data_IF_147382985294
#
_entry.id   IF_147382985294
#
_cell.length_a   1.000
_cell.length_b   1.000
_cell.length_c   1.000
_cell.angle_alpha   90.00
_cell.angle_beta   90.00
_cell.angle_gamma   90.00
#
_symmetry.space_group_name_H-M   'P 1'
#
loop_
_entity.id
_entity.type
_entity.pdbx_description
1 polymer ?
#
# COMPACT_ATOMS: atom_id res chain seq x y z
N UNK A 1 -70.13 -19.98 -9.55
CA UNK A 1 -69.96 -18.66 -9.93
C UNK A 1 -68.62 -18.85 -8.90
N UNK A 2 -67.09 -18.20 -9.46
CA UNK A 2 -66.09 -18.21 -8.40
C UNK A 2 -66.24 -17.46 -7.23
N UNK A 3 -65.83 -18.36 -6.21
CA UNK A 3 -65.73 -17.49 -4.80
C UNK A 3 -64.50 -16.45 -4.71
N UNK A 4 -64.81 -15.14 -4.27
CA UNK A 4 -63.44 -14.43 -4.07
C UNK A 4 -62.37 -14.60 -3.19
N UNK A 5 -61.36 -14.39 -3.16
CA UNK A 5 -59.88 -14.77 -1.71
C UNK A 5 -60.92 -14.09 -0.27
N UNK A 6 -60.59 -14.53 0.08
CA UNK A 6 -60.74 -14.14 1.71
C UNK A 6 -60.03 -12.91 2.04
N UNK A 7 -58.69 -12.81 1.47
CA UNK A 7 -57.70 -12.09 1.87
C UNK A 7 -56.94 -10.81 0.95
N UNK A 8 -57.89 -9.72 1.38
CA UNK A 8 -57.12 -8.87 0.22
C UNK A 8 -55.33 -8.02 0.76
N UNK A 9 -54.28 -8.68 0.41
CA UNK A 9 -53.10 -8.20 0.96
C UNK A 9 -52.81 -6.84 1.14
N UNK A 10 -52.83 -6.26 1.95
CA UNK A 10 -52.62 -4.86 2.03
C UNK A 10 -51.45 -4.62 1.55
N UNK A 11 -50.73 -3.14 0.36
CA UNK A 11 -49.88 -3.01 0.63
C UNK A 11 -49.43 -2.72 1.38
N UNK A 12 -48.31 -3.16 2.37
CA UNK A 12 -47.39 -2.40 3.24
C UNK A 12 -46.06 -1.85 2.30
N UNK A 13 -46.37 -0.46 2.76
CA UNK A 13 -45.30 0.45 1.91
C UNK A 13 -43.84 -0.58 2.30
N UNK A 14 -43.39 -0.66 1.05
CA UNK A 14 -41.60 -1.11 1.17
C UNK A 14 -41.14 -0.65 1.57
N UNK A 15 -40.27 -0.91 2.75
CA UNK A 15 -39.71 0.19 3.69
C UNK A 15 -38.41 0.00 2.78
N UNK A 16 -37.94 1.60 2.15
CA UNK A 16 -37.08 1.74 0.81
C UNK A 16 -35.70 1.30 1.60
N UNK A 17 -35.50 1.02 2.58
CA UNK A 17 -34.00 0.97 3.19
C UNK A 17 -33.75 -0.59 2.69
N UNK A 18 -32.54 -0.65 2.23
CA UNK A 18 -32.55 -2.53 2.05
C UNK A 18 -32.39 -3.01 3.22
N UNK A 19 -32.52 -4.36 2.99
CA UNK A 19 -32.49 -5.57 4.15
C UNK A 19 -31.54 -5.63 4.95
N UNK A 20 -30.54 -5.34 4.29
CA UNK A 20 -28.56 -5.01 4.74
C UNK A 20 -28.70 -3.81 5.69
N UNK A 21 -29.29 -3.06 5.38
CA UNK A 21 -29.28 -1.93 6.24
C UNK A 21 -30.57 -1.67 7.69
N UNK A 22 -31.26 -2.72 7.26
CA UNK A 22 -32.25 -3.43 8.44
C UNK A 22 -31.38 -3.83 9.59
N UNK A 23 -31.05 -4.91 9.11
CA UNK A 23 -29.86 -6.53 9.38
C UNK A 23 -29.17 -5.28 10.48
N UNK A 24 -28.62 -4.58 9.69
CA UNK A 24 -27.30 -3.68 10.90
C UNK A 24 -28.21 -2.65 11.63
N UNK A 25 -29.07 -2.00 11.77
CA UNK A 25 -29.63 -1.66 12.39
C UNK A 25 -29.81 -1.89 13.63
N UNK A 26 -30.50 -3.28 13.56
CA UNK A 26 -30.90 -4.11 14.50
C UNK A 26 -30.08 -4.50 15.05
N UNK A 27 -28.73 -5.42 14.54
CA UNK A 27 -27.86 -5.76 15.67
C UNK A 27 -26.97 -4.93 16.09
N UNK A 28 -26.92 -3.78 15.46
CA UNK A 28 -26.33 -2.02 16.24
C UNK A 28 -27.02 -2.34 17.52
N UNK A 29 -28.58 -2.07 17.34
CA UNK A 29 -29.46 -1.68 18.39
C UNK A 29 -29.36 -2.88 19.74
N UNK A 30 -29.27 -3.88 19.09
CA UNK A 30 -29.26 -5.20 20.20
C UNK A 30 -27.99 -5.59 20.74
N UNK A 31 -26.96 -5.04 20.15
CA UNK A 31 -25.57 -4.98 21.03
C UNK A 31 -24.76 -6.18 19.94
N UNK A 32 -25.33 -7.07 19.09
CA UNK A 32 -24.84 -8.73 18.46
C UNK A 32 -23.87 -7.79 17.42
N UNK A 33 -23.01 -7.28 17.55
CA UNK A 33 -22.39 -6.79 16.65
C UNK A 33 -21.15 -7.88 16.26
N UNK A 34 -20.88 -9.07 16.55
CA UNK A 34 -19.91 -9.80 16.51
C UNK A 34 -20.35 -11.31 15.24
N UNK A 35 -21.92 -11.37 15.07
CA UNK A 35 -22.68 -11.77 14.17
C UNK A 35 -21.61 -12.03 12.54
N UNK A 36 -22.12 -13.00 12.01
CA UNK A 36 -21.35 -13.51 10.77
C UNK A 36 -21.57 -11.98 9.38
N UNK A 37 -23.21 -11.79 9.86
CA UNK A 37 -23.39 -10.75 8.95
C UNK A 37 -22.87 -9.13 9.24
N UNK A 38 -22.96 -9.06 10.17
CA UNK A 38 -22.18 -7.75 10.86
C UNK A 38 -20.48 -7.95 10.66
N UNK A 39 -19.23 -8.91 10.09
CA UNK A 39 -18.49 -8.54 10.03
C UNK A 39 -18.37 -8.09 8.71
N UNK A 40 -19.34 -8.02 7.84
CA UNK A 40 -19.45 -6.99 6.25
C UNK A 40 -20.51 -5.77 6.50
N UNK A 41 -20.36 -5.38 7.73
CA UNK A 41 -21.01 -3.97 7.98
C UNK A 41 -20.61 -3.42 9.17
N UNK A 42 -18.93 -3.66 9.77
CA UNK A 42 -18.18 -3.40 10.07
C UNK A 42 -17.72 -1.97 10.06
N UNK A 43 -17.92 -0.95 10.42
CA UNK A 43 -17.33 0.51 9.70
C UNK A 43 -16.12 0.73 9.46
N UNK A 44 -15.96 1.04 8.18
CA UNK A 44 -14.01 1.00 8.36
C UNK A 44 -13.38 1.96 9.31
N UNK A 45 -12.18 1.59 9.77
CA UNK A 45 -11.26 2.49 10.36
C UNK A 45 -11.01 3.18 9.97
N UNK A 46 -10.09 4.75 10.90
CA UNK A 46 -9.75 5.95 9.74
C UNK A 46 -8.69 4.89 8.78
N UNK A 47 -7.94 4.50 9.48
CA UNK A 47 -6.78 3.68 8.15
C UNK A 47 -7.73 3.15 6.82
N UNK A 48 -8.62 2.08 7.16
CA UNK A 48 -9.21 1.71 6.42
C UNK A 48 -9.94 2.56 4.85
N UNK A 49 -10.32 3.46 5.67
CA UNK A 49 -10.79 5.01 4.93
C UNK A 49 -9.67 5.22 3.68
N UNK A 50 -8.54 5.12 3.98
CA UNK A 50 -7.73 5.78 3.10
C UNK A 50 -7.42 4.86 2.08
N UNK A 51 -8.28 3.63 1.91
CA UNK A 51 -7.80 2.78 0.84
C UNK A 51 -8.33 3.49 -0.57
N UNK A 52 -7.73 3.04 -1.55
CA UNK A 52 -8.61 3.27 -2.81
C UNK A 52 -10.15 3.12 -3.05
N UNK A 53 -10.49 1.79 -2.60
CA UNK A 53 -11.65 0.83 -2.93
C UNK A 53 -12.66 2.26 -1.86
N UNK A 54 -12.35 2.30 -0.75
CA UNK A 54 -13.11 3.16 0.00
C UNK A 54 -13.26 4.82 -0.36
N UNK A 55 -11.96 5.49 -1.07
CA UNK A 55 -12.26 6.55 -1.14
C UNK A 55 -12.87 6.95 -2.73
N UNK A 56 -12.35 6.20 -3.68
CA UNK A 56 -13.73 5.85 -4.72
C UNK A 56 -15.28 5.43 -4.60
N UNK A 57 -15.60 4.75 -3.54
CA UNK A 57 -16.44 4.77 -3.49
C UNK A 57 -17.29 5.64 -2.90
N UNK A 58 -16.89 6.35 -1.88
CA UNK A 58 -18.01 7.54 -0.91
C UNK A 58 -17.57 8.60 -1.82
N UNK A 59 -16.55 8.89 -2.67
CA UNK A 59 -16.43 10.33 -3.31
C UNK A 59 -17.87 10.51 -4.01
N UNK A 60 -17.68 11.71 -4.76
CA UNK A 60 -19.16 12.12 -5.61
C UNK A 60 -18.35 12.59 -7.03
N UNK A 61 -17.18 12.84 -6.88
CA UNK A 61 -15.94 13.75 -7.79
C UNK A 61 -16.33 12.94 -9.50
N UNK A 62 -16.50 13.47 -9.94
CA UNK A 62 -16.93 13.39 -11.85
C UNK A 62 -15.62 13.55 -12.24
N UNK A 63 -14.68 13.63 -11.88
CA UNK A 63 -13.19 13.73 -12.25
C UNK A 63 -11.99 14.00 -11.89
N UNK A 64 -11.15 13.70 -12.28
CA UNK A 64 -9.84 13.32 -12.02
C UNK A 64 -9.32 14.58 -10.67
N UNK A 65 -9.56 15.91 -11.00
CA UNK A 65 -9.21 16.69 -10.28
C UNK A 65 -9.66 16.55 -8.43
N UNK A 66 -11.27 16.32 -8.77
CA UNK A 66 -12.09 16.93 -7.81
C UNK A 66 -12.33 15.61 -6.95
N UNK A 67 -11.60 14.41 -7.45
CA UNK A 67 -11.18 12.88 -6.86
C UNK A 67 -10.11 13.30 -6.13
N UNK A 68 -8.93 13.94 -6.57
CA UNK A 68 -8.10 14.58 -5.82
C UNK A 68 -8.06 15.13 -4.10
N UNK A 69 -8.87 16.24 -4.52
CA UNK A 69 -8.91 16.98 -3.81
C UNK A 69 -10.29 16.24 -2.65
N UNK A 70 -11.07 15.37 -3.06
CA UNK A 70 -11.90 14.93 -2.05
C UNK A 70 -10.67 14.11 -1.51
N UNK A 71 -9.68 13.04 -1.86
CA UNK A 71 -8.51 12.38 -1.09
C UNK A 71 -7.92 13.00 -0.45
N UNK A 72 -7.38 14.45 -0.42
CA UNK A 72 -7.09 15.34 0.47
C UNK A 72 -7.47 16.04 1.72
N UNK A 73 -9.06 16.04 1.68
CA UNK A 73 -9.62 15.73 2.70
C UNK A 73 -10.03 15.11 3.54
N UNK A 74 -9.72 13.66 3.12
CA UNK A 74 -10.53 12.27 3.98
C UNK A 74 -8.94 12.27 4.46
N UNK A 75 -7.70 12.42 4.08
CA UNK A 75 -6.28 12.09 4.34
C UNK A 75 -5.66 12.62 5.15
N UNK A 76 -6.34 12.79 5.87
CA UNK A 76 -5.53 14.03 7.21
C UNK A 76 -4.12 13.34 7.71
N UNK A 77 -3.46 14.22 7.95
CA UNK A 77 -2.19 13.79 8.72
C UNK A 77 -1.63 12.69 9.87
N UNK A 78 -2.92 12.77 10.67
CA UNK A 78 -3.38 11.66 11.96
C UNK A 78 -3.44 10.29 11.36
N UNK A 79 -4.48 10.43 10.18
CA UNK A 79 -4.85 9.24 9.69
C UNK A 79 -3.55 8.31 8.77
N UNK A 80 -2.99 9.25 7.87
CA UNK A 80 -1.47 8.63 7.51
C UNK A 80 -0.58 8.24 8.18
N UNK A 81 -0.31 8.99 9.66
CA UNK A 81 0.67 8.32 10.56
C UNK A 81 -0.18 7.24 11.34
N UNK A 82 -1.34 6.88 11.33
CA UNK A 82 -2.02 5.66 11.69
C UNK A 82 -1.73 4.45 10.53
N UNK A 83 -1.64 5.10 9.71
CA UNK A 83 -1.59 4.00 8.60
C UNK A 83 0.14 3.48 8.66
N UNK A 84 1.12 4.46 8.76
CA UNK A 84 2.12 4.36 8.36
C UNK A 84 2.52 2.73 10.11
N UNK A 85 1.75 3.16 10.83
CA UNK A 85 1.96 2.22 11.85
C UNK A 85 1.23 1.03 12.22
N UNK A 86 0.26 1.15 11.52
CA UNK A 86 -0.94 0.00 11.28
C UNK A 86 -0.66 -0.78 10.20
N UNK A 87 0.45 -0.57 9.54
CA UNK A 87 1.06 -1.63 8.01
C UNK A 87 2.60 -1.80 8.02
N UNK A 88 3.37 -1.59 9.49
CA UNK A 88 4.48 -1.75 10.06
C UNK A 88 5.22 -3.21 9.43
N UNK A 89 4.65 -4.24 9.20
CA UNK A 89 4.92 -5.52 8.71
C UNK A 89 4.29 -5.86 7.37
N UNK A 90 4.92 -4.71 6.44
CA UNK A 90 4.33 -4.52 5.05
C UNK A 90 3.91 -5.63 4.56
N UNK A 91 4.96 -6.78 3.77
CA UNK A 91 4.41 -7.25 3.05
C UNK A 91 3.43 -8.72 3.68
N UNK A 92 3.59 -8.72 5.08
CA UNK A 92 2.83 -9.82 6.02
C UNK A 92 1.46 -9.18 6.43
N UNK A 93 1.31 -7.62 5.97
CA UNK A 93 0.33 -6.97 6.36
C UNK A 93 -1.10 -6.52 5.29
N UNK A 94 -1.94 -7.69 5.50
CA UNK A 94 -3.08 -7.21 4.27
C UNK A 94 -3.86 -5.63 4.22
N UNK A 95 -3.73 -5.12 4.88
CA UNK A 95 -3.92 -3.39 5.37
C UNK A 95 -2.88 -2.89 4.25
N UNK A 96 -1.48 -3.51 4.53
CA UNK A 96 -0.39 -2.74 3.58
C UNK A 96 -0.74 -3.05 2.40
N UNK A 97 -1.31 -4.18 2.07
CA UNK A 97 -1.46 -4.08 0.23
C UNK A 97 -2.79 -3.42 0.32
N UNK A 98 -4.02 -3.57 0.68
CA UNK A 98 -5.02 -2.80 -0.03
C UNK A 98 -4.53 -1.47 0.17
N UNK A 99 -4.10 -0.46 0.64
CA UNK A 99 -3.63 0.99 0.80
C UNK A 99 -2.66 1.22 -0.54
N UNK A 100 -1.93 -0.03 -0.82
CA UNK A 100 -0.86 0.56 -2.02
C UNK A 100 -2.06 0.46 -3.26
N UNK A 101 -3.20 -0.89 -3.16
CA UNK A 101 -3.97 -0.75 -4.40
C UNK A 101 -4.16 0.66 -5.18
N UNK A 102 -4.43 0.49 -5.98
CA UNK A 102 -4.84 1.98 -7.02
C UNK A 102 -3.67 3.04 -6.77
N UNK A 103 -2.71 2.99 -6.05
CA UNK A 103 -1.68 3.95 -5.67
C UNK A 103 -0.56 3.77 -6.73
N UNK A 104 0.37 4.64 -7.38
CA UNK A 104 1.76 4.80 -7.65
C UNK A 104 2.69 4.68 -6.53
N UNK A 105 3.06 3.68 -6.12
CA UNK A 105 4.06 3.26 -5.16
C UNK A 105 5.66 3.63 -5.83
N UNK A 106 6.48 3.66 -4.50
CA UNK A 106 8.00 3.63 -4.93
C UNK A 106 8.71 3.16 -5.95
N UNK A 107 8.39 1.79 -6.07
CA UNK A 107 9.13 1.17 -7.39
C UNK A 107 8.28 1.29 -8.34
N UNK A 108 7.17 2.05 -8.77
CA UNK A 108 6.64 2.22 -9.73
C UNK A 108 6.83 3.84 -10.02
N UNK A 109 7.18 4.63 -9.84
CA UNK A 109 7.82 6.08 -10.10
C UNK A 109 8.18 6.46 -11.09
N UNK A 110 9.13 5.62 -11.53
CA UNK A 110 10.17 5.94 -12.52
C UNK A 110 8.89 5.58 -13.46
N UNK A 111 8.41 4.15 -13.50
CA UNK A 111 7.73 3.62 -14.85
C UNK A 111 6.31 4.80 -15.03
N UNK A 112 6.11 5.35 -13.90
CA UNK A 112 4.48 6.11 -14.11
C UNK A 112 5.30 7.36 -14.87
N UNK A 113 6.53 8.41 -14.34
CA UNK A 113 7.02 9.60 -15.03
C UNK A 113 7.09 9.39 -16.60
N UNK A 114 7.47 8.00 -16.97
CA UNK A 114 7.79 7.92 -18.16
C UNK A 114 6.65 7.27 -19.06
N UNK A 115 5.79 6.78 -18.50
CA UNK A 115 4.66 6.28 -19.66
C UNK A 115 4.20 7.03 -19.97
N UNK A 116 3.60 7.42 -21.33
CA UNK A 116 3.36 7.65 -22.53
C UNK A 116 2.01 7.37 -23.13
N UNK A 117 1.50 5.89 -22.56
CA UNK A 117 0.14 5.42 -22.81
C UNK A 117 -0.65 5.25 -21.04
N UNK A 118 -1.94 5.88 -22.40
CA UNK A 118 -3.31 6.10 -20.83
C UNK A 118 -3.70 4.75 -20.24
N UNK A 119 -3.62 3.71 -21.24
CA UNK A 119 -4.00 2.12 -20.98
C UNK A 119 -3.02 1.45 -20.79
N UNK A 120 -3.11 0.53 -20.26
CA UNK A 120 -1.63 -0.90 -20.45
C UNK A 120 -1.38 -1.13 -19.41
N UNK A 121 0.18 -1.99 -19.18
CA UNK A 121 0.54 -3.09 -18.29
C UNK A 121 0.68 -2.18 -17.04
N UNK A 122 1.20 -0.63 -17.22
CA UNK A 122 1.43 -0.04 -16.15
C UNK A 122 0.01 -0.28 -15.32
N UNK A 123 -1.01 0.76 -15.69
CA UNK A 123 -2.20 1.08 -15.07
C UNK A 123 -3.01 -0.31 -14.61
N UNK A 124 -2.76 -1.62 -15.55
CA UNK A 124 -3.06 -2.66 -15.02
C UNK A 124 -2.75 -3.39 -13.55
N UNK A 125 -1.18 -2.96 -13.42
CA UNK A 125 -0.50 -3.32 -12.45
C UNK A 125 -0.74 -2.35 -11.68
N UNK A 126 -0.67 -1.15 -11.55
CA UNK A 126 -1.83 -0.02 -10.01
C UNK A 126 -3.29 -0.55 -9.64
N UNK A 127 -3.69 -1.01 -10.96
CA UNK A 127 -4.98 -1.35 -10.44
C UNK A 127 -5.50 -2.71 -9.99
N UNK A 128 -4.14 -3.25 -10.07
CA UNK A 128 -4.09 -4.67 -9.20
C UNK A 128 -4.89 -5.77 -10.24
N UNK A 129 -5.25 -5.55 -11.85
CA UNK A 129 -5.58 -5.93 -12.66
C UNK A 129 -4.75 -7.01 -13.50
N UNK A 130 -3.37 -7.32 -13.10
CA UNK A 130 -2.74 -8.18 -13.41
C UNK A 130 -2.40 -8.93 -12.06
N UNK A 131 -1.99 -10.10 -12.06
CA UNK A 131 -1.30 -10.89 -10.74
C UNK A 131 0.14 -10.94 -11.03
N UNK A 132 0.84 -9.99 -10.08
CA UNK A 132 2.28 -10.21 -10.12
C UNK A 132 2.88 -11.72 -9.67
N UNK A 133 3.38 -12.57 -10.33
CA UNK A 133 3.76 -13.66 -10.31
C UNK A 133 4.46 -13.65 -8.88
N UNK A 134 4.93 -14.20 -7.80
CA UNK A 134 6.23 -14.52 -6.90
C UNK A 134 7.21 -15.25 -7.44
N UNK A 135 8.44 -14.09 -7.72
CA UNK A 135 9.58 -14.44 -8.48
C UNK A 135 10.44 -15.24 -7.38
N UNK A 136 11.52 -16.39 -7.63
CA UNK A 136 12.64 -16.57 -6.73
C UNK A 136 13.47 -15.48 -6.34
N UNK A 137 13.37 -14.41 -7.29
CA UNK A 137 14.17 -13.11 -6.57
C UNK A 137 13.24 -12.18 -5.43
N UNK A 138 12.18 -12.23 -5.77
CA UNK A 138 11.21 -11.76 -4.75
C UNK A 138 11.67 -12.09 -3.23
N UNK A 139 10.92 -13.74 -3.45
CA UNK A 139 11.56 -14.59 -2.31
C UNK A 139 12.84 -14.37 -1.88
N UNK A 140 13.64 -14.41 -2.17
CA UNK A 140 15.25 -14.09 -1.37
C UNK A 140 15.36 -13.03 -0.99
N UNK A 141 14.86 -11.92 -1.50
CA UNK A 141 14.74 -10.39 -1.09
C UNK A 141 14.06 -10.47 0.50
N UNK A 142 12.78 -10.71 0.33
CA UNK A 142 11.91 -11.09 1.53
C UNK A 142 12.85 -11.81 2.66
N UNK A 143 13.40 -12.88 2.34
CA UNK A 143 14.16 -13.76 3.35
C UNK A 143 15.41 -13.40 3.78
N UNK A 144 16.09 -12.12 2.93
CA UNK A 144 17.18 -12.03 3.40
C UNK A 144 17.24 -10.35 4.31
N UNK A 145 16.30 -9.65 3.82
CA UNK A 145 16.09 -8.07 4.12
C UNK A 145 16.47 -7.88 5.33
N UNK A 146 15.45 -8.62 6.54
CA UNK A 146 16.08 -8.45 7.85
C UNK A 146 17.62 -8.80 8.45
N UNK A 147 18.34 -9.60 7.66
CA UNK A 147 19.67 -10.18 7.74
C UNK A 147 20.83 -8.84 7.27
N UNK A 148 20.05 -8.16 5.97
CA UNK A 148 20.76 -7.21 5.44
C UNK A 148 20.91 -5.83 6.21
N UNK A 149 19.22 -5.80 6.70
CA UNK A 149 19.17 -4.29 7.40
C UNK A 149 20.54 -4.43 8.87
N UNK A 150 20.04 -5.72 9.61
CA UNK A 150 21.26 -5.71 10.88
C UNK A 150 22.50 -5.47 10.66
N UNK A 151 22.91 -6.16 9.09
CA UNK A 151 24.30 -5.74 9.07
C UNK A 151 24.54 -4.23 8.19
N UNK A 152 23.61 -3.65 7.51
CA UNK A 152 23.70 -2.17 7.73
C UNK A 152 23.84 -1.05 9.13
N UNK A 153 23.10 -1.97 10.21
CA UNK A 153 22.83 -1.13 11.28
C UNK A 153 24.25 -1.19 11.83
N UNK A 154 25.23 -2.53 11.77
CA UNK A 154 26.64 -2.67 12.35
C UNK A 154 27.72 -1.50 11.50
N UNK A 155 27.39 -1.93 10.11
CA UNK A 155 28.42 -1.46 9.21
C UNK A 155 28.56 0.03 9.24
N UNK A 156 27.13 0.74 9.12
CA UNK A 156 26.80 2.14 9.61
C UNK A 156 26.99 2.64 10.86
N UNK A 157 26.64 1.75 11.79
CA UNK A 157 26.45 2.25 13.74
C UNK A 157 25.45 3.60 13.51
N UNK A 158 24.15 2.72 12.72
CA UNK A 158 23.24 3.66 12.97
C UNK A 158 22.03 2.45 13.71
N UNK A 159 21.10 3.31 14.12
CA UNK A 159 19.36 2.35 14.83
C UNK A 159 18.94 2.57 13.38
N UNK A 160 18.14 1.16 12.76
CA UNK A 160 17.09 1.06 11.84
C UNK A 160 15.78 0.83 12.85
N UNK A 161 14.72 1.53 12.54
CA UNK A 161 13.26 0.80 12.75
C UNK A 161 12.69 0.39 11.19
N UNK A 162 12.02 -0.76 11.64
CA UNK A 162 11.03 -0.95 10.80
C UNK A 162 9.91 0.51 10.04
N UNK A 163 9.37 0.58 8.72
CA UNK A 163 8.57 1.01 8.18
C UNK A 163 7.34 0.53 7.80
N UNK A 164 6.20 1.06 7.79
CA UNK A 164 4.87 0.81 6.90
C UNK A 164 4.55 1.92 5.69
N UNK A 165 3.42 1.49 5.30
CA UNK A 165 2.93 2.75 4.21
C UNK A 165 3.00 3.82 4.59
N UNK A 166 3.86 4.97 3.94
CA UNK A 166 3.42 6.17 4.12
C UNK A 166 2.84 6.75 2.89
N UNK A 167 1.79 7.77 3.61
CA UNK A 167 0.84 8.46 2.43
C UNK A 167 1.22 9.93 3.04
N UNK A 168 0.53 10.70 1.73
CA UNK A 168 0.77 12.29 2.24
C UNK A 168 -0.76 12.80 1.52
N UNK A 169 -1.26 13.24 2.28
CA UNK A 169 -2.48 14.39 1.69
C UNK A 169 -2.26 14.98 0.36
N UNK A 170 -1.17 15.62 0.42
CA UNK A 170 -1.18 16.60 -0.95
C UNK A 170 -0.65 15.73 -2.37
N UNK A 171 -0.64 14.45 -1.74
CA UNK A 171 -0.05 13.27 -3.09
C UNK A 171 -0.70 11.94 -2.59
N UNK A 172 -2.39 12.14 -2.56
CA UNK A 172 -3.02 10.88 -2.15
C UNK A 172 -2.95 9.99 -2.78
N UNK A 173 -2.66 9.80 -4.04
CA UNK A 173 -2.54 9.08 -5.45
C UNK A 173 -1.52 8.21 -5.07
N UNK A 174 -0.60 8.57 -4.62
CA UNK A 174 0.76 8.56 -4.12
C UNK A 174 0.88 7.82 -2.56
N UNK A 175 2.58 6.43 -2.84
CA UNK A 175 2.73 6.34 -1.02
C UNK A 175 4.06 5.35 -1.22
N UNK A 176 4.76 5.42 -0.20
CA UNK A 176 5.89 4.79 -0.30
C UNK A 176 6.09 4.10 1.12
N UNK A 177 6.86 3.15 0.88
CA UNK A 177 7.63 1.88 2.08
C UNK A 177 8.53 1.56 2.05
N UNK A 178 9.96 2.78 2.49
CA UNK A 178 10.79 2.34 2.41
C UNK A 178 11.33 0.66 3.60
N UNK A 179 12.04 0.18 3.40
CA UNK A 179 12.55 -1.12 4.18
C UNK A 179 13.32 -0.93 5.52
N UNK A 180 13.62 0.40 5.85
CA UNK A 180 13.93 0.42 6.94
C UNK A 180 14.60 2.22 7.25
N UNK A 181 14.12 2.86 8.36
CA UNK A 181 14.47 3.92 8.83
C UNK A 181 15.01 4.41 10.00
N UNK A 182 16.28 5.37 9.84
CA UNK A 182 16.68 5.85 10.66
C UNK A 182 16.23 7.13 11.82
N UNK A 183 17.07 7.55 12.09
CA UNK A 183 17.26 9.19 12.51
C UNK A 183 17.05 9.95 10.85
N UNK A 184 18.08 9.82 10.26
CA UNK A 184 19.06 10.56 9.05
C UNK A 184 18.74 10.27 7.68
N UNK A 185 18.22 8.27 7.95
CA UNK A 185 18.26 7.62 6.26
C UNK A 185 16.92 7.40 5.99
N UNK A 186 16.44 7.52 4.88
CA UNK A 186 15.32 6.31 4.73
C UNK A 186 16.48 5.06 4.19
N UNK A 187 15.98 4.04 3.81
CA UNK A 187 17.11 2.86 3.58
C UNK A 187 16.40 2.03 2.64
N UNK A 188 16.69 1.30 1.67
CA UNK A 188 16.40 0.41 -0.03
C UNK A 188 17.15 -0.23 0.20
N UNK A 189 17.18 -1.65 0.25
CA UNK A 189 17.22 -2.82 0.35
C UNK A 189 17.53 -3.42 -1.09
N UNK A 190 18.07 -3.97 -1.66
CA UNK A 190 18.46 -4.94 -2.90
C UNK A 190 19.27 -6.45 -2.70
N UNK A 191 19.06 -7.28 -2.97
CA UNK A 191 19.00 -8.58 -2.86
C UNK A 191 19.20 -9.35 -3.79
N UNK A 192 19.98 -9.19 -4.93
CA UNK A 192 20.30 -9.87 -6.42
C UNK A 192 20.77 -10.79 -6.49
N UNK A 193 20.12 -11.75 -7.11
CA UNK A 193 20.43 -13.31 -7.44
C UNK A 193 21.88 -13.74 -7.73
N UNK A 194 22.40 -12.47 -8.70
CA UNK A 194 23.40 -12.57 -9.74
C UNK A 194 24.05 -11.08 -10.17
N UNK A 195 25.63 -11.16 -10.01
CA UNK A 195 26.05 -10.42 -10.68
C UNK A 195 25.67 -9.33 -11.71
N UNK A 196 25.02 -9.96 -12.62
CA UNK A 196 24.28 -9.13 -13.52
C UNK A 196 22.88 -8.70 -12.95
N UNK A 197 22.27 -9.26 -12.35
CA UNK A 197 21.00 -8.59 -11.41
C UNK A 197 21.31 -7.67 -10.50
N UNK A 198 22.61 -7.69 -9.99
CA UNK A 198 23.25 -6.18 -9.70
C UNK A 198 23.86 -5.16 -10.28
N UNK A 199 23.90 -5.19 -11.10
CA UNK A 199 24.26 -4.20 -11.87
C UNK A 199 22.85 -3.71 -12.67
N UNK A 200 22.06 -3.95 -12.32
CA UNK A 200 20.30 -3.46 -12.89
C UNK A 200 20.37 -2.50 -11.58
N UNK A 201 20.79 -2.54 -10.40
CA UNK A 201 20.18 -1.57 -9.33
C UNK A 201 21.48 -0.39 -9.30
N UNK A 202 22.82 -0.73 -9.45
CA UNK A 202 24.03 0.00 -9.35
C UNK A 202 24.68 -0.17 -10.80
N UNK A 203 25.45 1.07 -11.42
CA UNK A 203 26.05 0.89 -12.42
C UNK A 203 27.57 0.82 -12.62
N UNK A 204 27.81 0.66 -13.09
CA UNK A 204 29.90 0.73 -12.87
C UNK A 204 30.34 1.41 -12.43
N UNK A 205 29.84 2.61 -12.30
CA UNK A 205 30.46 3.82 -11.00
C UNK A 205 29.94 4.05 -9.83
N UNK A 206 29.39 2.40 -9.22
CA UNK A 206 28.82 2.62 -8.19
C UNK A 206 27.56 3.70 -7.39
N UNK A 207 27.08 3.83 -8.80
CA UNK A 207 25.89 4.84 -8.64
C UNK A 207 25.18 4.19 -9.09
N UNK A 208 23.45 4.43 -8.32
CA UNK A 208 22.61 3.90 -8.79
C UNK A 208 21.78 4.37 -10.04
N UNK A 209 21.03 3.13 -10.26
CA UNK A 209 20.69 3.73 -11.68
C UNK A 209 19.13 4.45 -11.57
N UNK A 210 18.81 4.99 -13.05
CA UNK A 210 17.72 6.16 -12.62
C UNK A 210 16.47 5.85 -11.92
N UNK A 211 16.22 4.69 -12.71
CA UNK A 211 14.83 3.60 -11.90
C UNK A 211 15.17 3.61 -10.45
N UNK A 212 15.94 2.73 -10.18
CA UNK A 212 16.28 3.08 -8.52
C UNK A 212 16.44 4.29 -7.94
N UNK A 213 16.85 5.57 -8.20
CA UNK A 213 17.35 6.36 -7.94
C UNK A 213 15.80 7.75 -7.78
N UNK A 214 14.58 6.91 -8.58
CA UNK A 214 13.37 7.43 -8.67
C UNK A 214 12.67 6.61 -7.58
N UNK A 215 12.87 5.46 -6.88
CA UNK A 215 12.33 4.75 -6.28
C UNK A 215 12.97 5.89 -4.32
N UNK A 216 14.00 5.54 -4.47
CA UNK A 216 14.77 6.51 -3.46
C UNK A 216 14.19 7.76 -3.20
N UNK A 217 14.12 8.45 -3.89
CA UNK A 217 14.16 9.71 -4.00
C UNK A 217 12.36 9.74 -3.68
N UNK A 218 10.99 9.57 -3.87
CA UNK A 218 9.84 9.23 -3.67
C UNK A 218 10.03 8.77 -2.07
N UNK A 219 10.67 7.73 -1.80
CA UNK A 219 10.97 6.71 -0.34
C UNK A 219 10.94 8.40 0.52
N UNK A 220 12.61 8.96 0.30
CA UNK A 220 13.01 9.89 1.17
C UNK A 220 11.90 11.45 1.25
N UNK A 221 11.13 11.55 0.20
CA UNK A 221 9.94 12.96 -0.21
C UNK A 221 9.33 12.30 1.24
N UNK A 222 8.54 11.13 1.10
CA UNK A 222 7.64 10.77 1.97
C UNK A 222 8.04 10.58 2.80
N UNK A 223 8.93 10.21 3.61
CA UNK A 223 10.19 10.40 4.52
C UNK A 223 9.97 11.13 5.59
N UNK A 224 10.44 12.04 4.68
CA UNK A 224 10.77 13.66 5.43
C UNK A 224 12.51 13.49 5.40
N UNK A 225 13.03 12.70 4.81
CA UNK A 225 14.72 12.49 4.85
C UNK A 225 15.49 12.91 3.84
N UNK A 226 16.48 13.74 4.23
CA UNK A 226 17.31 14.60 3.09
C UNK A 226 18.53 13.43 2.46
N UNK A 227 18.39 12.21 3.13
CA UNK A 227 19.65 11.30 3.01
C UNK A 227 18.93 9.55 2.96
N UNK A 228 19.48 9.11 1.95
CA UNK A 228 19.35 7.82 1.54
C UNK A 228 20.25 6.50 1.90
N UNK A 229 20.25 5.75 2.25
CA UNK A 229 21.26 4.70 2.05
C UNK A 229 20.48 3.46 1.35
N UNK A 230 20.98 3.35 -0.06
CA UNK A 230 21.50 2.11 -0.92
C UNK A 230 21.73 1.23 -0.99
N UNK A 231 21.19 0.18 -0.26
CA UNK A 231 22.12 -1.15 0.46
C UNK A 231 22.13 -1.96 -0.93
N UNK A 232 22.97 -2.97 -1.54
CA UNK A 232 22.72 -3.54 -2.69
C UNK A 232 23.28 -4.83 -1.54
N UNK A 233 23.13 -6.27 -1.68
CA UNK A 233 23.58 -7.11 -0.63
C UNK A 233 24.00 -7.99 -1.64
N UNK A 234 25.40 -8.89 -1.76
CA UNK A 234 26.10 -9.70 -2.61
C UNK A 234 24.97 -10.70 -2.83
N UNK A 235 25.23 -11.16 -3.92
CA UNK A 235 25.19 -12.39 -4.93
C UNK A 235 24.81 -13.50 -3.78
N UNK A 236 26.50 -13.97 -3.44
CA UNK A 236 26.58 -14.77 -1.93
C UNK A 236 26.56 -14.50 -0.73
N UNK A 237 25.71 -13.06 -0.20
CA UNK A 237 25.20 -12.43 1.06
C UNK A 237 24.99 -13.65 1.80
N UNK A 238 24.40 -14.99 1.96
CA UNK A 238 24.20 -15.78 2.41
C UNK A 238 25.40 -16.79 3.28
N UNK A 239 26.69 -16.51 2.31
CA UNK A 239 27.65 -17.15 3.03
C UNK A 239 28.50 -15.93 3.38
N UNK A 240 28.52 -15.14 3.16
CA UNK A 240 29.97 -13.79 2.97
C UNK A 240 29.16 -12.52 3.83
N UNK A 241 27.92 -12.67 4.19
CA UNK A 241 27.60 -10.83 4.79
C UNK A 241 27.88 -9.78 4.28
N UNK A 242 28.48 -10.02 3.12
CA UNK A 242 28.77 -8.39 2.65
C UNK A 242 27.60 -8.08 1.49
N UNK A 243 27.99 -6.77 1.58
CA UNK A 243 26.65 -5.47 0.82
C UNK A 243 27.73 -4.29 0.51
N UNK A 244 27.14 -3.71 -0.35
CA UNK A 244 27.51 -2.48 -0.69
C UNK A 244 26.49 -1.09 -0.51
N UNK A 245 26.92 -0.81 0.24
CA UNK A 245 26.14 0.72 0.62
C UNK A 245 26.45 2.30 -0.04
#
# INVERSE_FOLDING_TARGET
MYEKPKHELVPTSLNTESFLTVVKNHCTLVGDTKNHLMRFYRAPSTVEKLSMHHLQSTSKATNPPDFIEYCKLIMTVDACKEAATATLEQNDCPLWHELRYGRITAPKAYDAAHCNTFDGTLTETISGASKLRDTEAMKRGRLLESQVLKEVEKICKIQINKCGLKLNSEYPIMGASPDGESSVYSIEIKCPTSEKAMGQYVSLGNSVTAKYMAQVQLQMHFSNKAKALFCVAHPDFEKTKKNQS
#
